data_IF_118466135053
#
_entry.id   IF_118466135053
#
_cell.length_a   1.000
_cell.length_b   1.000
_cell.length_c   1.000
_cell.angle_alpha   90.00
_cell.angle_beta   90.00
_cell.angle_gamma   90.00
#
_symmetry.space_group_name_H-M   'P 1'
#
loop_
_entity.id
_entity.type
_entity.pdbx_description
1 polymer ?
#
# COMPACT_ATOMS: atom_id res chain seq x y z
N UNK A 1 5.09 -2.52 -6.80
CA UNK A 1 5.19 -3.61 -6.22
C UNK A 1 5.25 -4.56 -7.01
N UNK A 2 4.06 -4.79 -8.04
CA UNK A 2 3.53 -6.27 -9.13
C UNK A 2 4.82 -6.16 -9.66
N UNK A 3 5.44 -5.15 -10.45
CA UNK A 3 6.25 -5.20 -11.14
C UNK A 3 7.66 -6.00 -10.40
N UNK A 4 8.05 -5.22 -9.31
CA UNK A 4 9.43 -5.82 -8.85
C UNK A 4 8.70 -7.26 -8.31
N UNK A 5 7.96 -8.14 -8.17
CA UNK A 5 7.44 -9.62 -7.43
C UNK A 5 8.12 -10.36 -8.92
N UNK A 6 7.43 -9.36 -10.27
CA UNK A 6 7.60 -10.65 -11.44
C UNK A 6 8.77 -10.78 -11.82
N UNK A 7 9.54 -9.64 -11.74
CA UNK A 7 10.71 -9.31 -12.21
C UNK A 7 11.61 -9.95 -11.15
N UNK A 8 11.11 -10.67 -9.64
CA UNK A 8 12.09 -10.89 -8.41
C UNK A 8 12.68 -10.43 -8.10
N UNK A 9 12.81 -8.93 -8.00
CA UNK A 9 13.75 -8.13 -7.46
C UNK A 9 14.09 -8.12 -5.94
N UNK A 10 12.67 -8.90 -5.13
CA UNK A 10 13.10 -9.16 -4.42
C UNK A 10 13.76 -10.93 -3.92
N UNK A 11 14.20 -11.07 -5.06
CA UNK A 11 14.70 -12.52 -4.78
C UNK A 11 13.29 -13.72 -5.23
N UNK A 12 14.10 -14.94 -4.39
CA UNK A 12 13.28 -15.98 -4.77
C UNK A 12 11.72 -15.80 -3.72
N UNK A 13 12.03 -15.05 -2.69
CA UNK A 13 10.93 -14.61 -1.90
C UNK A 13 10.12 -13.63 -1.66
N UNK A 14 10.10 -12.97 -3.36
CA UNK A 14 9.82 -11.21 -3.47
C UNK A 14 8.22 -11.88 -3.28
N UNK A 15 7.43 -12.94 -3.43
CA UNK A 15 5.87 -13.29 -3.13
C UNK A 15 5.66 -12.87 -1.88
N UNK A 16 6.56 -13.54 -1.07
CA UNK A 16 6.39 -13.75 0.37
C UNK A 16 6.75 -12.10 0.98
N UNK A 17 7.25 -11.29 0.69
CA UNK A 17 7.83 -10.18 0.82
C UNK A 17 6.83 -9.07 0.69
N UNK A 18 6.24 -9.21 -0.71
CA UNK A 18 4.95 -8.57 -0.75
C UNK A 18 3.84 -8.92 0.36
N UNK A 19 3.60 -10.33 0.57
CA UNK A 19 2.64 -10.75 1.77
C UNK A 19 3.14 -9.82 2.85
N UNK A 20 4.01 -9.85 3.01
CA UNK A 20 4.90 -9.54 4.66
C UNK A 20 4.76 -7.93 4.97
N UNK A 21 5.11 -6.96 3.40
CA UNK A 21 4.70 -5.61 3.23
C UNK A 21 3.02 -5.09 4.02
N UNK A 22 2.12 -5.99 3.38
CA UNK A 22 0.68 -5.46 3.49
C UNK A 22 0.47 -5.39 4.89
N UNK A 23 1.13 -6.27 5.67
CA UNK A 23 0.35 -6.87 7.12
C UNK A 23 1.61 -5.14 7.83
N UNK A 24 2.74 -5.14 7.34
CA UNK A 24 2.83 -4.12 7.98
C UNK A 24 2.74 -2.78 7.79
N UNK A 25 2.05 -2.24 6.72
CA UNK A 25 1.41 -1.29 6.26
C UNK A 25 0.22 -1.25 6.79
N UNK A 26 -0.62 -2.57 7.05
CA UNK A 26 -1.81 -2.60 7.61
C UNK A 26 -1.25 -2.32 9.05
N UNK A 27 -0.54 -2.79 9.93
CA UNK A 27 0.06 -2.08 11.29
C UNK A 27 0.35 -0.92 11.27
N UNK A 28 1.11 -0.31 10.86
CA UNK A 28 1.37 1.10 10.04
C UNK A 28 0.13 1.81 10.83
N UNK A 29 -0.92 1.66 10.33
CA UNK A 29 -2.48 2.42 10.33
C UNK A 29 -2.91 1.89 11.92
N UNK A 30 -2.54 0.88 12.18
CA UNK A 30 -3.47 0.15 13.89
C UNK A 30 -2.31 0.82 14.78
N UNK A 31 -1.47 1.35 14.35
CA UNK A 31 -0.60 1.61 15.76
C UNK A 31 -0.14 3.01 15.84
N UNK A 32 -0.83 3.91 14.65
CA UNK A 32 -0.73 5.37 14.85
C UNK A 32 -1.77 5.92 14.45
N UNK A 33 -2.15 7.26 15.39
CA UNK A 33 -3.73 7.82 15.00
C UNK A 33 -3.13 8.88 13.96
N UNK A 34 -3.94 8.99 12.58
CA UNK A 34 -4.31 9.77 11.65
C UNK A 34 -3.33 10.10 10.86
N UNK A 35 -2.59 9.18 10.58
CA UNK A 35 -2.10 8.25 9.67
C UNK A 35 -1.82 9.54 8.08
N UNK A 36 -0.92 10.53 7.58
CA UNK A 36 -0.88 11.09 6.97
C UNK A 36 -0.45 10.32 5.90
N UNK A 37 -0.60 11.24 4.48
CA UNK A 37 -0.68 10.34 3.04
C UNK A 37 1.06 10.79 3.08
N UNK A 38 1.77 11.29 2.92
CA UNK A 38 3.31 11.44 2.96
C UNK A 38 4.01 10.79 3.91
N UNK A 39 3.45 10.51 5.18
CA UNK A 39 4.21 9.42 6.18
C UNK A 39 4.61 8.04 5.89
N UNK A 40 2.78 7.71 5.04
CA UNK A 40 2.80 6.33 4.55
C UNK A 40 3.51 5.91 3.24
N UNK A 41 3.60 7.31 2.40
CA UNK A 41 4.51 7.24 1.24
C UNK A 41 5.83 7.01 1.29
N UNK A 42 6.61 7.85 2.54
CA UNK A 42 7.86 7.68 2.56
C UNK A 42 7.98 6.49 3.33
N UNK A 43 7.22 5.68 3.89
CA UNK A 43 7.39 4.24 4.40
C UNK A 43 7.38 3.30 3.60
N UNK A 44 6.09 3.01 2.53
CA UNK A 44 6.38 2.47 1.32
C UNK A 44 7.45 2.12 0.46
N UNK A 45 8.07 4.16 0.24
CA UNK A 45 9.34 4.04 -0.34
C UNK A 45 10.53 3.05 0.23
N UNK A 46 10.48 3.26 1.20
CA UNK A 46 11.47 2.63 2.36
C UNK A 46 12.04 1.44 2.69
N UNK A 47 10.24 0.86 2.02
CA UNK A 47 9.81 -1.01 2.09
C UNK A 47 10.38 -1.08 1.06
N UNK A 48 10.35 -0.21 -0.43
CA UNK A 48 10.51 -0.67 -2.01
C UNK A 48 11.70 -1.16 -2.27
N UNK A 49 12.44 0.09 -1.35
CA UNK A 49 14.34 0.16 -1.41
C UNK A 49 14.97 -0.99 -0.60
N UNK A 50 14.44 -0.91 0.72
CA UNK A 50 14.93 -2.04 1.40
C UNK A 50 14.53 -3.40 0.57
N UNK A 51 13.36 -3.69 0.42
CA UNK A 51 13.19 -4.90 -0.22
C UNK A 51 13.43 -5.45 -1.78
N UNK A 52 13.51 -4.41 -2.04
CA UNK A 52 12.98 -4.85 -3.62
C UNK A 52 14.69 -4.07 -4.15
N UNK A 53 15.20 -3.63 -3.96
CA UNK A 53 15.77 -2.40 -4.24
C UNK A 53 15.42 -1.46 -5.21
N UNK A 54 14.68 -0.96 -5.19
CA UNK A 54 13.72 -0.48 -6.00
C UNK A 54 13.45 1.18 -5.58
N UNK A 55 13.60 2.04 -6.31
CA UNK A 55 12.99 3.28 -6.24
C UNK A 55 11.75 3.64 -7.22
N UNK A 56 10.63 4.04 -6.36
CA UNK A 56 9.68 4.41 -7.32
C UNK A 56 9.33 5.86 -7.31
N UNK A 57 9.77 6.81 -8.80
CA UNK A 57 9.82 8.24 -8.98
C UNK A 57 8.63 8.69 -9.62
N UNK A 58 7.56 7.72 -10.05
CA UNK A 58 6.57 7.89 -11.06
C UNK A 58 4.89 8.19 -10.26
N UNK A 59 5.30 8.62 -9.00
CA UNK A 59 3.64 9.18 -7.87
C UNK A 59 3.13 8.77 -7.82
N UNK A 60 2.94 6.87 -8.03
CA UNK A 60 3.09 5.57 -7.70
C UNK A 60 2.43 5.10 -6.19
N UNK A 61 3.25 5.68 -5.55
CA UNK A 61 3.26 5.57 -3.80
C UNK A 61 2.57 6.47 -3.48
N UNK A 62 2.53 7.76 -3.69
CA UNK A 62 1.93 9.21 -3.77
C UNK A 62 0.44 8.40 -3.82
N UNK A 63 0.07 8.32 -5.02
CA UNK A 63 -1.59 7.84 -4.86
C UNK A 63 -1.84 6.77 -4.06
N UNK A 64 -1.12 6.00 -4.28
CA UNK A 64 -1.66 5.22 -3.40
C UNK A 64 -1.63 5.50 -1.76
N UNK A 65 -1.08 5.72 -1.42
CA UNK A 65 -0.78 6.51 0.33
C UNK A 65 -2.24 7.62 0.29
N UNK A 66 -2.50 8.53 -0.73
CA UNK A 66 -3.50 9.49 -0.57
C UNK A 66 -4.77 8.21 -0.58
N UNK A 67 -4.87 7.52 -1.22
CA UNK A 67 -5.79 6.47 -1.26
C UNK A 67 -6.22 5.17 0.39
N UNK A 68 -4.98 5.04 0.25
CA UNK A 68 -4.63 4.33 1.68
C UNK A 68 -5.67 5.28 2.96
N UNK A 69 -5.13 5.94 2.68
CA UNK A 69 -5.66 7.29 3.70
C UNK A 69 -6.74 7.63 3.96
N UNK A 70 -7.49 7.70 2.82
CA UNK A 70 -8.76 7.31 2.80
C UNK A 70 -9.64 6.78 3.39
N UNK A 71 -9.34 5.59 2.26
CA UNK A 71 -9.95 4.38 3.13
C UNK A 71 -9.82 4.00 4.46
N UNK A 72 -8.90 3.94 5.02
CA UNK A 72 -8.94 3.72 6.64
C UNK A 72 -9.46 4.96 7.58
N UNK A 73 -9.74 6.18 6.79
CA UNK A 73 -10.72 6.96 7.30
C UNK A 73 -12.11 7.02 7.36
N UNK A 74 -12.68 6.17 6.16
CA UNK A 74 -14.03 5.73 5.91
C UNK A 74 -14.27 4.89 6.98
N UNK A 75 -13.45 3.94 7.19
CA UNK A 75 -13.29 2.58 8.10
C UNK A 75 -13.51 2.62 9.34
N UNK A 76 -12.65 3.95 9.56
CA UNK A 76 -12.66 4.75 11.09
C UNK A 76 -14.10 4.95 11.02
N UNK A 77 -14.57 5.69 10.44
CA UNK A 77 -15.79 6.66 10.73
C UNK A 77 -16.47 5.38 10.25
N UNK A 78 -16.97 4.29 10.14
CA UNK A 78 -17.81 3.12 9.91
C UNK A 78 -18.26 2.90 8.32
N UNK A 79 -17.88 3.83 7.53
CA UNK A 79 -18.26 4.29 6.28
C UNK A 79 -17.86 2.78 5.42
N UNK A 80 -17.94 1.43 5.55
CA UNK A 80 -17.23 0.25 5.32
C UNK A 80 -17.48 0.45 3.72
N UNK A 81 -19.10 0.63 3.43
CA UNK A 81 -20.32 0.51 2.09
C UNK A 81 -19.32 1.44 1.27
N UNK A 82 -18.76 2.65 1.63
CA UNK A 82 -18.30 3.90 0.52
C UNK A 82 -17.29 2.95 -0.07
N UNK A 83 -16.25 2.50 0.98
CA UNK A 83 -14.69 1.89 0.51
C UNK A 83 -14.87 0.50 -0.62
N UNK A 84 -16.15 -0.63 -0.15
CA UNK A 84 -16.29 -1.46 -0.88
C UNK A 84 -17.26 -0.90 -2.34
N UNK A 85 -17.58 0.06 -2.43
CA UNK A 85 -18.27 0.52 -3.55
C UNK A 85 -16.88 1.35 -4.52
N UNK A 86 -15.66 2.14 -3.85
CA UNK A 86 -14.99 2.10 -4.48
C UNK A 86 -14.16 0.96 -5.28
N UNK A 87 -13.77 0.19 -4.26
CA UNK A 87 -12.56 -0.95 -4.81
C UNK A 87 -13.58 -1.41 -5.77
N UNK A 88 -15.04 -2.10 -5.58
CA UNK A 88 -15.43 -2.70 -6.80
C UNK A 88 -14.97 -1.97 -8.08
N UNK A 89 -15.22 -0.67 -8.17
CA UNK A 89 -14.54 -0.37 -9.54
C UNK A 89 -12.99 -1.06 -10.07
N UNK A 90 -12.10 -0.99 -9.27
CA UNK A 90 -11.34 -1.70 -9.47
C UNK A 90 -11.09 -3.20 -9.88
N UNK A 91 -11.72 -3.64 -8.95
CA UNK A 91 -12.24 -5.43 -9.99
C UNK A 91 -13.16 -5.72 -11.09
N UNK A 92 -13.70 -4.77 -11.58
CA UNK A 92 -14.72 -4.64 -13.03
C UNK A 92 -13.44 -4.49 -13.80
N UNK A 93 -12.47 -4.32 -13.53
CA UNK A 93 -11.27 -3.81 -14.59
C UNK A 93 -10.19 -4.88 -15.23
N UNK A 94 -10.54 -6.16 -14.98
CA UNK A 94 -10.00 -7.32 -15.11
C UNK A 94 -10.33 -8.71 -15.59
#
# INVERSE_FOLDING_TARGET
LQLAVEHQLGGTQSKEIAKWMKTVVENFFIENDDVLAQEITEYMEDLMNNEFNTLCEDGSLEEMGESLCKYFRLIKDGKDAEVILELQKYKGSS
#
